data_IF_615087550885
#
_entry.id   IF_615087550885
#
_cell.length_a   1.000
_cell.length_b   1.000
_cell.length_c   1.000
_cell.angle_alpha   90.00
_cell.angle_beta   90.00
_cell.angle_gamma   90.00
#
_symmetry.space_group_name_H-M   'P 1'
#
loop_
_entity.id
_entity.type
_entity.pdbx_description
1 polymer ?
#
# COMPACT_ATOMS: atom_id res chain seq x y z
N UNK A 1 -10.99 16.00 -3.46
CA UNK A 1 -11.39 14.20 -3.39
C UNK A 1 -11.13 13.76 -1.94
N UNK A 2 -11.36 12.88 -1.56
CA UNK A 2 -11.11 12.28 -0.35
C UNK A 2 -11.45 11.15 -0.53
N UNK A 3 -10.19 9.86 0.36
CA UNK A 3 -10.16 8.89 -0.10
C UNK A 3 -10.78 8.42 -0.02
N UNK A 4 -11.90 8.30 1.21
CA UNK A 4 -13.83 7.59 1.20
C UNK A 4 -14.00 7.43 -0.13
N UNK A 5 -14.39 8.57 -1.06
CA UNK A 5 -14.72 8.61 -2.12
C UNK A 5 -14.22 8.44 -3.28
N UNK A 6 -12.39 8.23 -3.39
CA UNK A 6 -11.54 7.46 -4.07
C UNK A 6 -12.07 6.02 -4.09
N UNK A 7 -12.10 5.39 -2.92
CA UNK A 7 -12.49 4.13 -3.12
C UNK A 7 -13.59 3.53 -3.75
N UNK A 8 -15.17 4.86 -3.56
CA UNK A 8 -16.46 4.18 -3.60
C UNK A 8 -16.45 4.03 -5.44
N UNK A 9 -15.56 5.07 -5.65
CA UNK A 9 -15.68 4.79 -7.00
C UNK A 9 -14.42 4.10 -7.96
N UNK A 10 -14.05 3.54 -7.16
CA UNK A 10 -13.22 1.92 -7.29
C UNK A 10 -14.09 1.11 -8.36
N UNK A 11 -13.60 0.27 -9.08
CA UNK A 11 -14.46 -0.93 -9.49
C UNK A 11 -14.69 -2.14 -8.48
N UNK A 12 -15.87 -2.91 -8.38
CA UNK A 12 -16.09 -3.95 -7.51
C UNK A 12 -15.14 -4.77 -7.79
N UNK A 13 -14.90 -5.23 -6.70
CA UNK A 13 -15.08 -5.72 -5.25
C UNK A 13 -14.30 -4.52 -4.40
N UNK A 14 -13.43 -3.37 -4.52
CA UNK A 14 -12.66 -2.85 -4.03
C UNK A 14 -13.71 -1.48 -3.82
N UNK A 15 -14.47 -0.56 -4.04
CA UNK A 15 -16.24 -0.35 -3.65
C UNK A 15 -16.29 0.09 -2.62
N UNK A 16 -16.74 -1.78 -2.25
CA UNK A 16 -17.54 -1.78 -0.68
C UNK A 16 -16.43 -2.12 0.30
N UNK A 17 -15.21 -1.47 -0.02
CA UNK A 17 -13.95 -2.23 1.35
C UNK A 17 -13.32 -0.98 1.94
N UNK A 18 -14.21 -0.11 1.81
CA UNK A 18 -13.84 1.16 2.85
C UNK A 18 -13.71 0.89 4.18
N UNK A 19 -12.86 1.55 5.33
CA UNK A 19 -12.83 1.45 6.29
C UNK A 19 -12.29 2.41 7.26
N UNK A 20 -13.14 3.43 8.39
CA UNK A 20 -12.63 4.32 8.42
C UNK A 20 -11.40 4.40 9.26
N UNK A 21 -10.30 5.06 9.55
CA UNK A 21 -9.05 5.69 9.44
C UNK A 21 -8.03 3.94 10.00
N UNK A 22 -7.96 3.79 10.26
CA UNK A 22 -6.82 2.39 10.06
C UNK A 22 -7.39 1.02 10.12
N UNK A 23 -8.87 1.07 9.85
CA UNK A 23 -9.70 -0.15 10.59
C UNK A 23 -9.52 -1.34 9.69
N UNK A 24 -9.05 -1.00 8.53
CA UNK A 24 -8.83 -2.42 7.35
C UNK A 24 -7.59 -3.43 7.83
N UNK A 25 -6.58 -2.33 8.36
CA UNK A 25 -5.70 -3.56 8.81
C UNK A 25 -5.44 -3.87 10.01
N UNK A 26 -4.99 -5.78 9.70
CA UNK A 26 -4.92 -6.74 10.94
C UNK A 26 -4.26 -5.91 12.28
N UNK A 27 -4.67 -6.48 13.49
CA UNK A 27 -4.04 -5.81 14.43
C UNK A 27 -2.80 -5.65 14.75
N UNK A 28 -2.09 -6.96 14.43
CA UNK A 28 -0.37 -6.47 14.30
C UNK A 28 0.05 -5.66 13.18
N UNK A 29 -0.24 -5.58 12.15
CA UNK A 29 0.30 -4.31 11.25
C UNK A 29 0.12 -3.07 11.56
N UNK A 30 -1.42 -2.99 11.82
CA UNK A 30 -1.75 -1.53 12.32
C UNK A 30 -1.31 -1.13 13.47
N UNK A 31 -0.43 -1.65 14.53
CA UNK A 31 0.56 -1.13 15.70
C UNK A 31 1.69 -0.57 14.82
N UNK A 32 2.08 -1.51 13.91
CA UNK A 32 3.16 -0.99 13.21
C UNK A 32 3.40 0.30 12.02
N UNK A 33 2.24 0.66 12.20
CA UNK A 33 1.42 1.98 11.46
C UNK A 33 1.51 3.16 12.27
N UNK A 34 2.49 4.10 12.17
CA UNK A 34 2.35 5.39 13.17
C UNK A 34 2.06 6.71 12.22
N UNK A 35 1.47 7.44 13.06
CA UNK A 35 1.35 8.82 12.52
C UNK A 35 0.61 9.54 13.30
N UNK A 36 0.11 10.48 13.58
CA UNK A 36 -0.98 11.26 13.59
C UNK A 36 -2.31 10.73 13.52
N UNK A 37 -3.12 10.17 14.85
CA UNK A 37 -4.34 9.48 14.36
C UNK A 37 -5.28 10.37 14.15
N UNK A 38 -5.08 11.23 13.89
CA UNK A 38 -6.24 12.32 13.11
C UNK A 38 -6.10 12.69 11.83
N UNK A 39 -4.66 11.77 11.26
CA UNK A 39 -4.43 12.52 9.79
C UNK A 39 -4.70 11.00 9.50
N UNK A 40 -5.06 9.99 9.53
CA UNK A 40 -5.60 8.61 8.84
C UNK A 40 -7.16 8.56 8.51
N UNK A 41 -7.52 8.89 7.01
CA UNK A 41 -8.88 9.01 6.86
C UNK A 41 -9.62 7.88 6.48
N UNK A 42 -8.56 7.16 5.94
CA UNK A 42 -9.92 5.61 5.54
C UNK A 42 -8.51 4.79 5.48
N UNK A 43 -8.71 3.85 5.39
CA UNK A 43 -8.36 2.41 5.02
C UNK A 43 -8.88 0.80 3.83
N UNK A 44 -8.13 0.70 3.22
CA UNK A 44 -8.88 -0.94 2.52
C UNK A 44 -8.18 -1.93 2.42
N UNK A 45 -8.33 -2.69 3.02
CA UNK A 45 -7.81 -4.12 2.69
C UNK A 45 -8.30 -5.16 1.16
N UNK A 46 -6.82 -4.42 0.30
CA UNK A 46 -6.92 -5.25 -1.31
C UNK A 46 -7.25 -6.55 -1.58
N UNK A 47 -6.19 -7.20 -0.73
CA UNK A 47 -6.18 -8.57 -0.89
C UNK A 47 -7.08 -9.24 -0.28
N UNK A 48 -8.09 -8.56 0.71
CA UNK A 48 -8.94 -9.12 1.26
C UNK A 48 -10.14 -9.04 0.70
N UNK A 49 -10.61 -7.92 0.15
CA UNK A 49 -11.54 -7.17 -1.09
C UNK A 49 -11.69 -8.21 -2.34
N UNK A 50 -10.67 -8.40 -3.25
CA UNK A 50 -10.28 -8.99 -4.17
C UNK A 50 -10.14 -10.56 -4.01
N UNK A 51 -9.73 -11.16 -2.97
CA UNK A 51 -9.18 -12.81 -2.83
C UNK A 51 -10.46 -13.70 -3.23
N UNK A 52 -11.68 -12.94 -2.60
CA UNK A 52 -12.69 -14.13 -3.14
C UNK A 52 -13.05 -13.84 -4.46
N UNK A 53 -13.08 -13.28 -5.48
CA UNK A 53 -13.21 -12.48 -6.81
C UNK A 53 -12.61 -13.92 -8.15
N UNK A 54 -13.22 -14.48 -8.09
CA UNK A 54 -12.30 -15.39 -9.16
C UNK A 54 -11.24 -14.53 -10.20
N UNK A 55 -11.73 -13.74 -10.28
CA UNK A 55 -10.29 -12.49 -11.31
C UNK A 55 -9.85 -12.65 -11.03
N UNK A 56 -9.19 -12.36 -10.47
CA UNK A 56 -8.35 -11.75 -9.11
C UNK A 56 -7.53 -12.73 -8.13
N UNK A 57 -7.99 -13.92 -8.09
CA UNK A 57 -7.63 -15.04 -7.17
C UNK A 57 -6.45 -15.50 -7.00
N UNK A 58 -5.58 -15.33 -8.49
CA UNK A 58 -4.56 -16.05 -8.23
C UNK A 58 -3.43 -14.75 -8.65
N UNK A 59 -3.94 -13.57 -8.62
CA UNK A 59 -3.15 -12.13 -8.95
C UNK A 59 -1.82 -11.70 -7.67
N UNK A 60 -0.99 -11.23 -8.05
CA UNK A 60 0.10 -11.20 -6.86
C UNK A 60 -0.64 -10.05 -6.12
N UNK A 61 -1.74 -9.83 -5.55
CA UNK A 61 -2.08 -8.74 -4.92
C UNK A 61 -1.11 -8.12 -3.70
N UNK A 62 -1.78 -6.95 -3.76
CA UNK A 62 -0.77 -6.16 -2.16
C UNK A 62 -2.00 -6.38 -1.20
N UNK A 63 -1.45 -5.87 -0.23
CA UNK A 63 -2.32 -5.94 1.20
C UNK A 63 -3.13 -4.92 1.10
N UNK A 64 -2.40 -3.82 1.53
CA UNK A 64 -3.75 -2.50 2.34
C UNK A 64 -3.35 -1.11 1.48
N UNK A 65 -4.12 -0.85 1.24
CA UNK A 65 -4.11 1.20 1.24
C UNK A 65 -4.57 1.79 2.64
N UNK A 66 -4.12 3.21 2.54
CA UNK A 66 -4.43 3.81 3.68
C UNK A 66 -4.41 5.36 3.06
N UNK A 67 -5.61 6.01 3.49
CA UNK A 67 -5.90 7.49 3.23
C UNK A 67 -5.17 8.71 3.89
N UNK A 68 -4.46 9.68 4.07
CA UNK A 68 -3.73 10.21 5.03
C UNK A 68 -4.12 11.76 4.65
N UNK A 69 -4.45 12.54 5.05
CA UNK A 69 -4.29 13.79 5.34
C UNK A 69 -3.40 14.54 5.52
N UNK A 70 -2.45 15.15 4.81
CA UNK A 70 -0.95 15.54 4.46
C UNK A 70 -1.75 17.34 5.32
N UNK A 71 -0.36 17.49 5.67
CA UNK A 71 -0.16 18.81 6.79
C UNK A 71 -0.92 19.93 6.04
N UNK A 72 -1.27 20.31 4.08
CA UNK A 72 -1.12 21.28 3.34
C UNK A 72 -2.86 20.60 3.05
N UNK A 73 -3.35 20.04 3.77
CA UNK A 73 -5.02 19.88 3.70
C UNK A 73 -5.33 19.03 2.75
N UNK A 74 -4.41 18.55 2.12
CA UNK A 74 -4.19 17.89 0.73
C UNK A 74 -4.92 15.76 0.59
N UNK A 75 -5.53 15.36 0.68
CA UNK A 75 -5.58 13.74 0.86
C UNK A 75 -4.92 12.77 -0.13
N UNK A 76 -4.02 11.84 0.31
CA UNK A 76 -2.88 11.31 -0.41
C UNK A 76 -3.09 10.13 0.52
N UNK A 77 -2.54 8.64 -0.75
CA UNK A 77 -2.69 7.40 -0.42
C UNK A 77 -1.62 6.73 -0.11
N UNK A 78 -1.24 6.12 0.64
CA UNK A 78 -0.21 5.23 1.00
C UNK A 78 -0.48 3.49 0.55
N UNK A 79 0.32 2.49 0.36
CA UNK A 79 0.12 1.43 -0.15
C UNK A 79 1.07 0.66 0.97
N UNK A 80 0.93 -0.42 1.17
CA UNK A 80 1.15 -1.20 2.52
C UNK A 80 1.17 -2.54 2.24
N UNK A 81 2.25 -3.29 1.89
CA UNK A 81 2.44 -4.79 1.57
C UNK A 81 3.05 -5.43 2.61
N UNK A 82 2.51 -6.08 3.17
CA UNK A 82 3.40 -6.76 4.88
C UNK A 82 3.75 -8.51 3.90
N UNK A 83 5.15 -8.14 4.18
CA UNK A 83 5.62 -9.70 3.35
C UNK A 83 7.04 -10.06 4.16
N UNK A 84 7.70 -11.09 3.99
CA UNK A 84 9.14 -11.54 4.86
C UNK A 84 9.51 -10.58 4.03
N UNK A 85 11.10 -10.51 4.57
CA UNK A 85 11.94 -8.88 4.69
C UNK A 85 13.32 -9.77 4.03
N UNK A 86 13.31 -10.84 3.02
CA UNK A 86 14.71 -11.81 2.93
C UNK A 86 14.61 -11.21 1.41
N UNK A 87 16.21 -11.60 0.80
CA UNK A 87 16.55 -11.48 -0.43
C UNK A 87 15.69 -12.24 -1.94
N UNK A 88 15.33 -13.20 -1.48
CA UNK A 88 14.54 -14.23 -2.15
C UNK A 88 13.00 -13.37 -2.26
N UNK A 89 12.32 -12.71 -1.30
CA UNK A 89 10.82 -12.49 -1.82
C UNK A 89 10.83 -10.77 -2.29
N UNK A 90 12.17 -10.30 -2.55
CA UNK A 90 12.30 -9.25 -3.63
C UNK A 90 11.56 -9.11 -4.88
N UNK A 91 11.71 -10.14 -5.30
CA UNK A 91 10.97 -10.69 -6.81
C UNK A 91 9.47 -10.56 -6.49
N UNK A 92 8.99 -11.46 -5.79
CA UNK A 92 7.47 -11.15 -5.49
C UNK A 92 6.82 -10.13 -5.06
N UNK A 93 7.71 -9.59 -4.07
CA UNK A 93 6.78 -8.00 -3.76
C UNK A 93 6.44 -6.98 -5.17
N UNK A 94 8.37 -7.28 -6.12
CA UNK A 94 7.72 -6.42 -6.93
C UNK A 94 6.81 -6.55 -8.04
N UNK A 95 6.72 -7.80 -8.43
CA UNK A 95 5.19 -8.07 -8.85
C UNK A 95 4.46 -7.81 -8.33
N UNK A 96 4.13 -8.10 -7.12
CA UNK A 96 2.90 -7.33 -5.99
C UNK A 96 2.59 -5.90 -6.48
N UNK A 97 3.81 -5.34 -6.41
CA UNK A 97 4.27 -3.52 -6.63
C UNK A 97 2.89 -2.90 -8.28
N UNK A 98 4.20 -4.21 -8.85
CA UNK A 98 3.53 -3.91 -10.67
C UNK A 98 2.24 -4.13 -10.95
N UNK A 99 1.48 -5.72 -10.13
CA UNK A 99 0.37 -5.46 -10.22
C UNK A 99 -0.38 -4.66 -9.67
N UNK A 100 0.01 -3.80 -8.29
CA UNK A 100 -0.75 -2.76 -7.87
C UNK A 100 -1.09 -1.64 -8.96
N UNK A 101 -0.15 -1.82 -9.54
CA UNK A 101 0.36 -0.04 -10.15
C UNK A 101 -0.79 0.17 -10.93
N UNK A 102 -0.90 -1.38 -12.02
CA UNK A 102 -1.55 -1.67 -13.20
C UNK A 102 -3.51 -1.47 -12.55
N UNK A 103 -3.11 -2.25 -10.99
CA UNK A 103 -4.75 -1.96 -11.01
C UNK A 103 -5.11 -1.15 -10.23
N UNK A 104 -4.40 0.03 -10.23
CA UNK A 104 -4.56 1.78 -9.65
C UNK A 104 -5.12 2.05 -10.70
N UNK A 105 -4.64 2.20 -12.13
CA UNK A 105 -4.52 2.52 -13.08
C UNK A 105 -6.20 2.84 -13.79
N UNK A 106 -5.91 1.25 -13.84
CA UNK A 106 -7.35 0.58 -14.81
C UNK A 106 -8.66 0.16 -13.78
N UNK A 107 -8.55 0.25 -12.64
CA UNK A 107 -9.56 0.04 -11.94
C UNK A 107 -10.15 0.57 -10.78
N UNK A 108 -8.96 1.66 -10.60
CA UNK A 108 -9.26 2.74 -9.29
C UNK A 108 -8.38 3.81 -9.63
N UNK A 109 -8.96 4.73 -10.57
CA UNK A 109 -8.13 5.58 -11.52
C UNK A 109 -8.13 7.05 -10.31
N UNK A 110 -9.19 6.98 -9.74
CA UNK A 110 -9.36 8.06 -8.55
C UNK A 110 -8.19 8.18 -7.38
N UNK A 111 -7.98 6.72 -7.12
CA UNK A 111 -7.28 6.04 -6.27
C UNK A 111 -5.64 6.59 -6.48
N UNK A 112 -5.77 5.82 -8.42
CA UNK A 112 -4.53 7.04 -8.55
C UNK A 112 -3.73 7.78 -8.39
N UNK A 113 -4.92 8.70 -8.43
CA UNK A 113 -4.80 10.34 -8.72
C UNK A 113 -4.32 10.32 -7.41
N UNK A 114 -4.40 10.02 -6.49
CA UNK A 114 -3.99 10.70 -5.27
C UNK A 114 -3.10 9.73 -4.58
N UNK A 115 -2.63 8.50 -5.06
CA UNK A 115 -1.40 8.75 -4.80
C UNK A 115 -0.26 8.90 -5.38
N UNK A 116 -0.61 9.75 -6.58
CA UNK A 116 0.57 10.52 -7.42
C UNK A 116 0.54 11.54 -7.13
N UNK A 117 -0.30 12.30 -6.78
CA UNK A 117 0.49 13.64 -5.91
C UNK A 117 0.99 13.74 -4.90
N UNK A 118 1.83 12.34 -4.36
CA UNK A 118 2.43 12.49 -3.33
C UNK A 118 3.98 12.74 -3.62
N UNK A 119 3.95 13.03 -5.17
CA UNK A 119 5.38 14.19 -5.33
C UNK A 119 6.55 13.26 -5.21
N UNK A 120 7.44 13.92 -4.24
CA UNK A 120 9.25 12.98 -3.93
C UNK A 120 8.87 11.99 -2.99
N UNK A 121 7.55 12.12 -2.48
CA UNK A 121 7.14 10.88 -0.87
C UNK A 121 7.10 9.61 -1.77
N UNK A 122 7.13 8.50 -1.40
CA UNK A 122 7.07 7.03 -1.75
C UNK A 122 5.35 6.32 -1.49
N UNK A 123 4.94 6.53 -2.04
CA UNK A 123 3.31 6.06 -1.49
C UNK A 123 3.19 4.68 -1.40
N UNK A 124 4.48 3.42 -1.79
CA UNK A 124 4.27 2.25 -2.02
C UNK A 124 5.71 2.04 -0.75
N UNK A 125 5.25 0.85 0.12
CA UNK A 125 5.95 0.91 1.42
C UNK A 125 5.66 -0.65 1.82
N UNK A 126 7.26 -1.62 2.13
CA UNK A 126 7.17 -2.87 1.75
C UNK A 126 7.20 -2.71 3.84
N UNK A 127 6.22 -3.28 4.47
CA UNK A 127 6.04 -3.85 6.49
C UNK A 127 7.03 -5.09 6.25
N UNK A 128 7.75 -5.25 7.24
CA UNK A 128 8.52 -6.20 7.35
C UNK A 128 8.16 -7.35 7.78
N UNK A 129 7.28 -8.75 8.21
CA UNK A 129 6.63 -9.61 9.56
C UNK A 129 8.03 -9.49 10.08
N UNK A 130 9.03 -9.86 9.10
CA UNK A 130 10.03 -10.09 10.52
C UNK A 130 11.67 -9.31 10.50
N UNK A 131 12.99 -10.18 10.78
CA UNK A 131 14.05 -9.34 10.76
C UNK A 131 14.66 -9.18 9.13
N UNK A 132 15.00 -7.84 9.16
CA UNK A 132 15.29 -7.16 7.52
C UNK A 132 16.50 -7.98 7.09
N UNK A 133 16.37 -9.07 6.10
CA UNK A 133 17.70 -9.72 5.49
C UNK A 133 17.89 -9.49 4.56
N UNK A 134 17.69 -7.69 3.91
CA UNK A 134 18.42 -7.32 2.73
C UNK A 134 19.43 -6.23 2.35
N UNK A 135 20.63 -6.37 3.08
CA UNK A 135 21.10 -5.36 2.78
C UNK A 135 21.62 -4.04 2.14
N UNK A 136 22.01 -3.06 2.24
CA UNK A 136 21.13 -2.07 1.43
C UNK A 136 22.20 -1.85 0.16
N UNK A 137 23.68 -2.62 0.15
CA UNK A 137 24.73 -2.62 -0.89
C UNK A 137 24.33 -3.91 -1.64
N UNK A 138 22.80 -4.35 -1.66
CA UNK A 138 23.10 -5.81 -2.50
C UNK A 138 22.23 -5.60 -4.09
N UNK A 139 22.70 -6.65 -5.19
CA UNK A 139 21.98 -5.96 -6.36
C UNK A 139 20.05 -6.23 -6.47
N UNK A 140 19.56 -6.93 -5.13
CA UNK A 140 18.03 -6.84 -4.35
C UNK A 140 17.81 -5.62 -3.72
N UNK A 141 18.81 -4.60 -3.30
CA UNK A 141 18.69 -3.11 -3.02
C UNK A 141 18.39 -2.22 -3.99
N UNK A 142 19.52 -2.45 -4.74
CA UNK A 142 19.11 -1.86 -6.20
C UNK A 142 18.02 -1.77 -7.26
N UNK A 143 17.56 -3.22 -7.01
CA UNK A 143 16.26 -3.46 -7.77
C UNK A 143 15.16 -2.85 -7.17
N UNK A 144 14.84 -3.05 -5.69
CA UNK A 144 13.90 -2.38 -5.26
C UNK A 144 13.76 -0.80 -5.68
N UNK A 145 14.68 -0.28 -5.24
CA UNK A 145 14.70 1.06 -5.54
C UNK A 145 14.51 1.41 -7.38
N UNK A 146 15.31 0.44 -8.37
CA UNK A 146 14.81 1.05 -9.62
C UNK A 146 13.27 0.88 -10.02
N UNK A 147 11.75 0.17 -8.90
CA UNK A 147 10.98 0.41 -9.11
C UNK A 147 10.34 1.05 -8.42
N UNK A 148 11.20 1.76 -7.54
CA UNK A 148 10.32 2.90 -6.73
C UNK A 148 10.28 2.56 -5.46
N UNK A 149 10.71 1.21 -4.68
CA UNK A 149 10.71 1.23 -3.56
C UNK A 149 12.09 0.97 -2.72
N UNK A 150 11.74 1.53 -1.37
CA UNK A 150 12.46 1.40 -0.57
C UNK A 150 12.82 -0.03 0.25
N UNK A 151 14.05 -0.46 1.04
CA UNK A 151 13.95 -1.21 1.89
C UNK A 151 12.92 -1.55 2.71
N UNK A 152 12.61 -2.71 3.16
CA UNK A 152 11.42 -3.07 4.01
C UNK A 152 12.07 -2.63 5.50
N UNK A 153 10.62 -1.90 5.90
CA UNK A 153 10.84 -1.59 7.59
C UNK A 153 10.09 -2.54 8.19
N UNK A 154 10.66 -2.56 9.94
CA UNK A 154 9.65 -3.11 10.34
C UNK A 154 8.09 -2.47 11.30
N UNK A 155 8.60 -0.61 10.69
CA UNK A 155 7.54 0.26 11.54
C UNK A 155 7.64 1.33 10.49
N UNK A 156 6.09 1.84 10.11
CA UNK A 156 5.68 2.83 9.31
C UNK A 156 5.89 4.05 9.81
N UNK A 157 6.41 5.57 9.63
CA UNK A 157 5.73 6.22 10.31
C UNK A 157 5.38 7.45 9.24
N UNK A 158 3.98 7.94 9.23
CA UNK A 158 3.52 8.64 8.11
C UNK A 158 3.66 10.35 8.70
N UNK A 159 3.64 11.18 7.97
CA UNK A 159 4.08 12.66 8.47
C UNK A 159 2.98 13.55 9.34
#
# INVERSE_FOLDING_TARGET
MKFKEAVEAAAHPLNDSYNPGKQALKREHRAQVRGRDRAFTGSVDIDGALQADPRYRHDPRWDYGLGYEHRSGHEQAVWIEVHPASTSEVRAVIQKLQWLKRYLSDRAPALNRITVMMGKQKPFVWLATSAVKIPPNTPQARLLRAHGLDLPRQQITLP
#
